data_IF_366100092853
#
_entry.id   IF_366100092853
#
_cell.length_a   1.000
_cell.length_b   1.000
_cell.length_c   1.000
_cell.angle_alpha   90.00
_cell.angle_beta   90.00
_cell.angle_gamma   90.00
#
_symmetry.space_group_name_H-M   'P 1'
#
loop_
_entity.id
_entity.type
_entity.pdbx_description
1 polymer ?
#
# COMPACT_ATOMS: atom_id res chain seq x y z
N UNK A 1 25.37 7.67 -67.73
CA UNK A 1 26.12 7.37 -66.64
C UNK A 1 24.70 7.49 -65.49
N UNK A 2 24.35 6.45 -64.92
CA UNK A 2 23.43 6.77 -63.76
C UNK A 2 21.81 7.71 -64.01
N UNK A 3 21.08 6.90 -64.44
CA UNK A 3 19.39 7.10 -63.93
C UNK A 3 19.40 6.18 -62.68
N UNK A 4 18.57 6.99 -61.66
CA UNK A 4 18.37 6.87 -60.24
C UNK A 4 16.79 6.84 -60.24
N UNK A 5 16.01 5.72 -60.29
CA UNK A 5 14.53 5.52 -60.03
C UNK A 5 14.89 6.05 -58.42
N UNK A 6 13.39 7.02 -58.02
CA UNK A 6 12.77 6.51 -56.63
C UNK A 6 11.27 6.77 -57.13
N UNK A 7 11.12 5.52 -56.35
CA UNK A 7 9.81 4.57 -56.48
C UNK A 7 9.06 5.31 -55.51
N UNK A 8 7.81 5.78 -55.83
CA UNK A 8 6.79 6.85 -54.99
C UNK A 8 6.22 5.53 -53.82
N UNK A 9 6.16 5.29 -52.33
CA UNK A 9 5.89 4.85 -51.66
C UNK A 9 4.71 5.45 -51.31
N UNK A 10 3.16 4.66 -51.56
CA UNK A 10 1.82 5.13 -51.16
C UNK A 10 1.64 4.58 -50.02
N UNK A 11 1.68 5.51 -48.64
CA UNK A 11 1.32 5.40 -47.09
C UNK A 11 -0.06 5.06 -47.59
N UNK A 12 -0.59 4.08 -47.59
CA UNK A 12 -2.39 3.61 -46.20
C UNK A 12 -2.27 3.98 -45.62
N UNK A 13 -3.54 5.16 -45.29
CA UNK A 13 -3.80 5.68 -43.94
C UNK A 13 -4.61 4.24 -42.53
N UNK A 14 -3.35 3.63 -42.03
CA UNK A 14 -3.73 3.03 -41.01
C UNK A 14 -5.00 3.80 -39.61
N UNK A 15 -6.37 3.73 -39.52
CA UNK A 15 -6.89 4.59 -38.72
C UNK A 15 -6.66 4.05 -37.74
N UNK A 16 -5.86 4.84 -36.71
CA UNK A 16 -5.49 5.31 -35.04
C UNK A 16 -6.86 4.74 -34.60
N UNK A 17 -6.74 3.72 -34.01
CA UNK A 17 -8.29 3.90 -33.29
C UNK A 17 -7.55 4.02 -31.42
N UNK A 18 -7.89 5.18 -31.74
CA UNK A 18 -7.53 5.56 -30.36
C UNK A 18 -7.91 5.18 -29.25
N UNK A 19 -7.59 3.68 -28.84
CA UNK A 19 -7.74 3.29 -26.95
C UNK A 19 -7.57 4.56 -26.42
N UNK A 20 -8.91 5.33 -26.13
CA UNK A 20 -8.91 5.96 -24.93
C UNK A 20 -9.05 4.94 -23.46
N UNK A 21 -7.74 4.27 -23.57
CA UNK A 21 -7.79 3.79 -21.83
C UNK A 21 -8.46 4.96 -21.04
N UNK A 22 -9.69 4.69 -20.22
CA UNK A 22 -10.31 5.78 -18.74
C UNK A 22 -9.01 5.44 -18.41
N UNK A 23 -8.32 6.61 -18.01
CA UNK A 23 -7.77 7.03 -17.15
C UNK A 23 -8.10 6.35 -15.88
N UNK A 24 -7.30 5.60 -15.06
CA UNK A 24 -7.83 5.17 -13.51
C UNK A 24 -7.90 6.87 -13.02
N UNK A 25 -9.05 7.10 -12.10
CA UNK A 25 -9.01 8.37 -11.54
C UNK A 25 -8.06 8.61 -10.49
N UNK A 26 -7.37 9.60 -10.36
CA UNK A 26 -6.02 9.85 -9.27
C UNK A 26 -6.98 9.02 -8.08
N UNK A 27 -5.81 8.58 -7.21
CA UNK A 27 -5.76 8.42 -5.86
C UNK A 27 -6.27 9.84 -4.91
N UNK A 28 -7.27 9.97 -4.53
CA UNK A 28 -6.90 11.19 -3.38
C UNK A 28 -6.35 10.92 -2.34
N UNK A 29 -5.14 11.67 -1.79
CA UNK A 29 -4.75 12.08 -0.52
C UNK A 29 -5.19 12.93 0.37
N UNK A 30 -4.70 12.96 1.42
CA UNK A 30 -4.26 13.68 2.88
C UNK A 30 -2.85 13.43 3.33
N UNK A 31 -2.41 14.15 2.98
CA UNK A 31 -1.46 14.27 3.59
C UNK A 31 -0.27 15.39 5.14
N UNK A 32 -0.26 15.09 6.25
CA UNK A 32 0.17 15.79 7.41
C UNK A 32 1.45 15.76 7.71
N UNK A 33 2.06 17.19 8.27
CA UNK A 33 3.37 16.45 8.95
C UNK A 33 3.42 17.61 10.06
N UNK A 34 3.76 16.53 11.05
CA UNK A 34 3.93 17.16 12.68
C UNK A 34 4.81 17.72 12.87
N UNK A 35 5.09 19.09 12.74
CA UNK A 35 5.93 19.88 13.18
C UNK A 35 6.27 20.80 14.70
N UNK A 36 7.21 21.04 14.89
CA UNK A 36 7.34 21.76 16.45
C UNK A 36 7.26 23.06 15.95
N UNK A 37 6.78 24.25 16.72
CA UNK A 37 6.35 25.34 16.53
C UNK A 37 7.28 26.04 16.02
N UNK A 38 7.46 26.66 14.61
CA UNK A 38 8.52 27.19 13.92
C UNK A 38 7.83 28.06 13.00
N UNK A 39 8.83 29.27 13.07
CA UNK A 39 8.50 30.13 12.03
C UNK A 39 8.21 30.19 10.71
N UNK A 40 8.67 28.83 10.14
CA UNK A 40 8.20 28.68 8.85
C UNK A 40 7.99 26.71 9.08
N UNK A 41 6.84 27.20 8.84
CA UNK A 41 5.64 26.09 8.48
C UNK A 41 6.94 24.71 7.30
N UNK A 42 7.39 23.64 8.04
CA UNK A 42 8.55 23.11 7.12
C UNK A 42 7.95 22.15 6.30
N UNK A 43 7.32 22.83 4.81
CA UNK A 43 7.43 21.90 3.72
C UNK A 43 7.84 21.07 3.52
N UNK A 44 7.82 19.98 2.83
CA UNK A 44 8.58 18.68 2.90
C UNK A 44 9.30 19.20 1.31
N UNK A 45 10.84 18.76 1.53
CA UNK A 45 11.68 19.46 0.71
C UNK A 45 11.82 18.05 -0.26
N UNK A 46 11.36 18.04 -1.51
CA UNK A 46 11.56 17.08 -2.61
C UNK A 46 13.81 16.94 -2.75
N UNK A 47 14.35 17.84 -2.88
CA UNK A 47 16.04 17.85 -2.97
C UNK A 47 16.80 17.53 -1.95
N UNK A 48 15.71 17.07 -0.45
CA UNK A 48 16.64 16.56 1.08
C UNK A 48 16.72 14.87 0.07
N UNK A 49 18.02 14.79 0.63
CA UNK A 49 18.22 12.85 0.06
C UNK A 49 17.74 12.03 1.08
N UNK A 50 17.05 12.53 2.34
CA UNK A 50 16.37 11.35 3.16
C UNK A 50 15.28 12.15 3.04
N UNK A 51 14.61 10.88 3.75
CA UNK A 51 12.97 11.66 3.73
C UNK A 51 11.87 10.77 2.84
N UNK A 52 10.68 11.68 3.03
CA UNK A 52 9.33 11.62 2.51
C UNK A 52 9.58 11.19 0.85
N UNK A 53 8.69 10.25 0.13
CA UNK A 53 8.65 10.60 -1.22
C UNK A 53 6.85 11.97 -1.07
N UNK A 54 7.49 12.75 -2.63
CA UNK A 54 6.59 14.01 -2.48
C UNK A 54 5.00 13.90 -2.79
N UNK A 55 4.06 14.34 -1.48
CA UNK A 55 3.31 14.18 -2.60
C UNK A 55 2.86 15.86 -2.21
N UNK A 56 2.35 16.81 -3.27
CA UNK A 56 1.50 17.90 -2.95
C UNK A 56 0.38 18.42 -1.93
N UNK A 57 1.20 20.25 -0.95
CA UNK A 57 0.22 20.16 -0.32
C UNK A 57 -0.19 19.70 1.53
N UNK A 58 0.45 19.29 1.49
CA UNK A 58 0.93 18.53 2.77
C UNK A 58 0.70 19.92 3.93
N UNK A 59 -0.94 19.25 5.20
CA UNK A 59 -1.03 19.88 6.40
C UNK A 59 0.16 19.98 7.12
N UNK A 60 0.43 21.19 7.32
CA UNK A 60 1.87 21.54 8.11
C UNK A 60 1.06 21.58 9.83
N UNK A 61 1.29 20.86 10.88
CA UNK A 61 0.53 21.39 11.48
C UNK A 61 1.33 21.00 12.90
N UNK A 62 0.94 21.86 13.69
CA UNK A 62 1.82 21.71 15.42
C UNK A 62 1.11 21.80 16.53
N UNK A 63 -0.31 21.82 15.95
CA UNK A 63 -1.37 21.54 16.73
C UNK A 63 -2.19 20.23 17.19
N UNK A 64 -2.91 19.74 18.05
CA UNK A 64 -3.53 18.49 18.48
C UNK A 64 -5.03 18.07 17.68
N UNK A 65 -5.15 19.22 17.44
CA UNK A 65 -6.72 18.61 16.31
C UNK A 65 -6.83 19.64 15.59
N UNK A 66 -5.39 19.22 14.60
CA UNK A 66 -6.06 19.76 13.09
C UNK A 66 -7.55 19.49 12.50
N UNK A 67 -7.81 20.18 12.06
CA UNK A 67 -9.22 20.12 11.24
C UNK A 67 -9.19 20.58 10.04
N UNK A 68 -10.67 20.03 8.65
CA UNK A 68 -10.33 19.66 7.63
C UNK A 68 -8.80 19.89 6.70
N UNK A 69 -8.18 18.85 6.92
CA UNK A 69 -6.98 18.84 6.27
C UNK A 69 -7.34 18.53 4.78
N UNK A 70 -6.26 19.23 4.14
CA UNK A 70 -5.84 19.19 3.01
C UNK A 70 -6.03 18.16 1.67
N UNK A 71 -6.85 18.04 0.70
CA UNK A 71 -6.26 16.66 0.24
C UNK A 71 -5.13 17.22 -0.80
N UNK A 72 -4.57 16.27 -2.03
CA UNK A 72 -3.52 16.58 -2.99
C UNK A 72 -3.73 17.72 -3.64
N UNK A 73 -4.44 17.85 -3.77
CA UNK A 73 -5.25 19.49 -4.57
C UNK A 73 -4.91 21.02 -3.36
N UNK A 74 -5.02 20.61 -2.22
CA UNK A 74 -4.95 21.60 -1.12
C UNK A 74 -6.35 22.33 -1.05
N UNK A 75 -7.28 21.03 -1.37
CA UNK A 75 -8.57 21.33 -0.92
C UNK A 75 -9.15 21.12 0.53
N UNK A 76 -9.60 22.28 1.30
CA UNK A 76 -9.76 21.59 2.84
C UNK A 76 -11.15 19.97 2.46
N UNK A 77 -10.65 19.22 3.13
CA UNK A 77 -11.42 17.73 3.13
C UNK A 77 -12.58 17.61 4.63
N UNK A 78 -13.17 16.91 4.84
CA UNK A 78 -14.15 16.46 5.74
C UNK A 78 -12.91 15.57 6.92
N UNK A 79 -11.90 15.20 6.95
CA UNK A 79 -10.73 14.47 7.31
C UNK A 79 -10.30 15.52 8.69
N UNK A 80 -10.42 14.79 9.74
CA UNK A 80 -9.53 15.53 11.38
C UNK A 80 -8.92 14.82 11.81
N UNK A 81 -7.51 15.48 12.39
CA UNK A 81 -6.76 14.68 12.91
C UNK A 81 -7.03 14.77 14.72
N UNK A 82 -7.03 14.36 15.83
CA UNK A 82 -6.77 14.30 16.71
C UNK A 82 -5.46 13.53 17.50
N UNK A 83 -4.38 13.82 18.53
CA UNK A 83 -3.49 13.74 18.53
C UNK A 83 -3.59 13.79 20.32
N UNK A 84 -3.98 12.35 21.44
CA UNK A 84 -3.54 12.54 22.51
C UNK A 84 -2.46 12.65 23.20
N UNK A 85 -1.71 12.68 24.28
CA UNK A 85 -0.70 12.54 25.08
C UNK A 85 0.79 12.45 24.18
N UNK A 86 1.82 12.92 24.54
CA UNK A 86 3.11 13.06 24.37
C UNK A 86 3.40 14.77 23.93
N UNK A 87 3.97 15.45 22.61
CA UNK A 87 4.80 16.56 22.90
C UNK A 87 5.38 16.51 21.65
N UNK A 88 5.25 17.99 20.80
CA UNK A 88 6.08 17.73 19.54
C UNK A 88 7.70 17.92 19.98
N UNK A 89 8.26 17.20 19.36
CA UNK A 89 9.76 17.00 19.27
C UNK A 89 10.57 17.29 18.35
N UNK A 90 12.00 17.75 18.02
CA UNK A 90 12.95 17.50 17.08
C UNK A 90 13.44 15.93 17.28
N UNK A 91 14.22 15.10 15.77
CA UNK A 91 14.88 14.12 16.12
C UNK A 91 15.93 14.05 15.47
N UNK A 92 16.24 15.05 15.38
CA UNK A 92 17.81 15.88 14.37
C UNK A 92 18.22 17.07 13.64
N UNK A 93 19.59 16.73 13.57
CA UNK A 93 19.67 17.81 12.68
C UNK A 93 19.32 19.03 11.78
N UNK A 94 20.04 20.25 11.45
CA UNK A 94 19.25 21.15 10.34
C UNK A 94 19.39 19.94 8.53
N UNK A 95 19.92 18.91 8.65
CA UNK A 95 20.15 18.37 7.29
C UNK A 95 18.90 17.45 7.08
N UNK A 96 17.94 17.39 7.79
CA UNK A 96 16.55 16.44 7.74
C UNK A 96 15.78 17.81 7.88
N UNK A 97 16.14 19.27 7.45
CA UNK A 97 15.00 20.16 7.65
C UNK A 97 14.05 19.76 6.02
N UNK A 98 12.46 20.13 6.53
CA UNK A 98 11.57 19.83 5.28
C UNK A 98 11.38 18.29 4.90
N UNK A 99 11.45 17.33 6.21
CA UNK A 99 11.24 16.13 6.37
C UNK A 99 9.90 15.88 7.25
N UNK A 100 8.97 14.99 7.26
CA UNK A 100 8.46 14.58 7.96
C UNK A 100 9.58 13.80 8.97
N UNK A 101 10.58 13.29 8.87
CA UNK A 101 11.81 12.62 9.87
C UNK A 101 12.09 13.33 10.78
N UNK A 102 12.12 14.78 10.58
CA UNK A 102 12.70 15.93 11.56
C UNK A 102 12.28 16.00 13.03
N UNK A 103 10.73 16.40 12.51
CA UNK A 103 10.10 16.53 13.76
C UNK A 103 8.79 15.44 13.65
N UNK A 104 8.54 15.83 15.00
CA UNK A 104 6.91 14.67 15.40
C UNK A 104 6.40 14.87 16.51
N UNK A 105 5.36 13.81 16.69
CA UNK A 105 4.93 14.05 17.85
C UNK A 105 5.76 12.77 19.07
N UNK A 106 6.53 13.16 19.72
CA UNK A 106 7.35 12.43 20.36
C UNK A 106 6.90 11.39 21.93
N UNK A 107 7.46 10.13 21.98
CA UNK A 107 7.49 9.83 23.34
C UNK A 107 8.38 9.00 23.78
N UNK A 108 8.98 9.32 25.13
CA UNK A 108 9.57 8.73 26.01
C UNK A 108 9.93 7.85 26.82
N UNK A 109 8.49 7.88 27.68
CA UNK A 109 8.24 6.56 28.69
C UNK A 109 7.92 5.27 27.92
N UNK A 110 8.21 4.70 28.91
CA UNK A 110 8.78 3.32 28.62
C UNK A 110 6.73 2.99 29.02
N UNK A 111 6.40 2.08 27.97
CA UNK A 111 4.82 1.64 28.25
C UNK A 111 3.94 2.70 28.06
N UNK A 112 4.35 4.11 27.60
CA UNK A 112 3.07 4.74 27.11
C UNK A 112 3.17 5.39 25.78
N UNK A 113 2.95 6.41 25.22
CA UNK A 113 2.88 6.67 24.02
C UNK A 113 1.35 7.23 23.24
N UNK A 114 1.44 7.96 22.20
CA UNK A 114 0.44 8.68 21.79
C UNK A 114 -0.40 7.95 21.03
N UNK A 115 -1.72 8.39 20.37
CA UNK A 115 -2.62 8.11 20.04
C UNK A 115 -3.23 8.98 19.32
N UNK A 116 -3.53 8.73 17.91
CA UNK A 116 -3.79 9.93 16.41
C UNK A 116 -5.24 9.00 16.17
N UNK A 117 -5.57 9.88 16.49
CA UNK A 117 -7.96 9.50 15.71
C UNK A 117 -7.80 10.41 14.12
N UNK A 118 -8.16 9.63 13.85
CA UNK A 118 -8.54 9.96 12.41
C UNK A 118 -10.03 10.39 12.53
N UNK A 119 -10.97 11.27 11.97
CA UNK A 119 -12.24 11.53 12.13
C UNK A 119 -12.94 11.62 10.50
N UNK A 120 -14.05 11.47 10.66
CA UNK A 120 -14.46 11.93 9.31
C UNK A 120 -13.56 11.86 8.00
N UNK A 121 -13.25 10.57 7.99
CA UNK A 121 -12.63 10.64 6.58
C UNK A 121 -13.54 10.32 5.72
N UNK A 122 -13.27 10.92 4.27
CA UNK A 122 -14.01 11.35 3.15
C UNK A 122 -13.68 9.74 2.48
N UNK A 123 -12.80 8.85 2.56
CA UNK A 123 -12.76 7.62 1.54
C UNK A 123 -13.52 6.24 2.03
N UNK A 124 -14.62 5.80 1.26
CA UNK A 124 -15.26 4.97 1.16
C UNK A 124 -14.02 3.60 1.85
N UNK A 125 -13.20 3.45 1.02
CA UNK A 125 -11.31 2.84 1.37
C UNK A 125 -10.70 3.18 1.55
N UNK A 126 -9.87 2.86 2.31
CA UNK A 126 -8.19 3.95 2.03
C UNK A 126 -7.40 2.94 2.79
N UNK A 127 -5.64 3.22 2.60
CA UNK A 127 -5.20 3.05 3.63
C UNK A 127 -4.51 4.39 4.03
N UNK A 128 -3.51 3.98 5.36
CA UNK A 128 -2.95 4.97 6.17
C UNK A 128 -1.39 4.61 6.64
N UNK A 129 -0.63 5.45 5.69
CA UNK A 129 0.53 5.61 5.80
C UNK A 129 1.18 6.31 7.02
N UNK A 130 1.90 5.56 8.35
CA UNK A 130 2.47 6.49 9.38
C UNK A 130 4.04 6.45 9.24
N UNK A 131 4.66 7.64 9.33
CA UNK A 131 5.50 8.10 9.32
C UNK A 131 6.57 7.41 10.33
N UNK A 132 7.19 6.74 10.26
CA UNK A 132 8.12 6.48 11.91
C UNK A 132 9.52 7.23 11.65
N UNK A 133 9.71 7.98 13.11
CA UNK A 133 11.17 8.53 12.96
C UNK A 133 11.14 8.35 14.36
N UNK A 134 12.59 9.12 15.44
CA UNK A 134 12.87 8.90 16.49
C UNK A 134 14.64 9.21 16.39
N UNK A 135 15.08 9.26 18.03
CA UNK A 135 16.51 8.87 17.61
C UNK A 135 17.16 7.80 16.63
N UNK A 136 18.14 8.18 16.04
CA UNK A 136 19.00 7.59 14.81
C UNK A 136 19.48 6.15 15.51
N UNK A 137 18.75 4.77 15.18
CA UNK A 137 19.24 3.50 15.62
C UNK A 137 19.50 3.29 17.24
N UNK A 138 19.26 4.00 17.87
CA UNK A 138 19.15 3.71 19.30
C UNK A 138 17.85 2.91 20.17
N UNK A 139 16.62 3.37 19.65
CA UNK A 139 15.42 2.65 19.85
C UNK A 139 15.15 1.27 19.51
N UNK A 140 14.98 0.58 20.43
CA UNK A 140 15.10 -0.89 20.03
C UNK A 140 13.72 -1.51 20.18
N UNK A 141 12.21 -0.97 20.45
CA UNK A 141 11.15 -1.29 20.99
C UNK A 141 9.98 -0.12 20.61
N UNK A 142 10.13 0.61 19.51
CA UNK A 142 8.92 1.44 19.31
C UNK A 142 7.78 0.68 18.43
N UNK A 143 6.65 0.69 18.74
CA UNK A 143 5.61 0.11 18.18
C UNK A 143 4.73 1.05 17.79
N UNK A 144 3.62 1.12 16.72
CA UNK A 144 2.39 1.41 16.05
C UNK A 144 1.52 0.37 16.10
N UNK A 145 -0.05 0.66 15.90
CA UNK A 145 -0.87 -0.15 16.44
C UNK A 145 -2.11 -0.01 16.29
N UNK A 146 -2.89 -0.58 14.96
CA UNK A 146 -4.37 -0.61 14.88
C UNK A 146 -5.78 -0.89 15.73
N UNK A 147 -4.83 -1.79 17.02
CA UNK A 147 -5.40 -2.98 17.62
C UNK A 147 -5.72 -4.29 16.75
N UNK A 148 -5.30 -4.47 16.03
CA UNK A 148 -5.67 -5.76 15.52
C UNK A 148 -3.65 -5.63 14.99
N UNK A 149 -3.37 -4.98 14.35
CA UNK A 149 -1.69 -5.37 13.99
C UNK A 149 -1.60 -4.22 15.01
N UNK A 150 -0.12 -4.72 15.05
CA UNK A 150 1.29 -3.78 15.65
C UNK A 150 2.59 -4.00 14.60
N UNK A 151 3.01 -3.10 14.15
CA UNK A 151 4.25 -3.12 13.47
C UNK A 151 5.18 -2.55 14.46
N UNK A 152 6.72 -3.08 14.33
CA UNK A 152 7.70 -2.36 15.24
C UNK A 152 8.68 -2.16 14.31
N UNK A 153 9.35 -0.81 14.73
CA UNK A 153 10.38 -0.45 14.40
C UNK A 153 11.41 0.21 15.32
N UNK A 154 12.73 0.54 14.44
CA UNK A 154 13.67 1.11 14.98
C UNK A 154 13.79 2.67 13.75
N UNK A 155 14.19 4.08 14.68
CA UNK A 155 14.16 5.08 13.71
C UNK A 155 14.99 4.78 13.13
N UNK A 156 15.35 5.16 11.80
CA UNK A 156 16.39 5.53 10.63
C UNK A 156 15.82 7.02 9.91
N UNK A 157 16.07 7.92 10.56
CA UNK A 157 15.39 9.30 10.08
C UNK A 157 17.07 9.69 8.98
N UNK A 158 17.95 9.40 9.06
CA UNK A 158 18.88 9.51 7.74
C UNK A 158 19.02 8.72 6.66
N UNK A 159 18.00 7.89 6.45
CA UNK A 159 17.86 6.58 5.45
C UNK A 159 17.33 7.51 4.13
N UNK A 160 18.30 7.24 3.23
CA UNK A 160 18.03 7.63 2.09
C UNK A 160 17.18 7.32 1.16
N UNK A 161 16.52 6.25 1.48
CA UNK A 161 15.64 5.22 1.13
C UNK A 161 14.31 5.66 2.33
N UNK A 162 12.91 5.28 2.02
CA UNK A 162 12.27 5.23 2.76
C UNK A 162 11.71 3.62 2.69
N UNK A 163 11.89 2.90 3.68
CA UNK A 163 11.20 1.66 4.26
C UNK A 163 10.75 1.01 4.69
N UNK A 164 9.64 0.26 4.67
CA UNK A 164 8.41 -0.12 5.33
C UNK A 164 8.89 -0.58 6.35
N UNK A 165 8.46 -0.71 7.63
CA UNK A 165 8.46 -2.08 8.09
C UNK A 165 6.76 -2.73 8.08
N UNK A 166 7.59 -4.51 7.95
CA UNK A 166 6.51 -5.60 8.13
C UNK A 166 6.71 -6.45 8.99
N UNK A 167 7.40 -5.78 10.05
CA UNK A 167 7.98 -6.68 11.18
C UNK A 167 6.64 -6.48 12.40
N UNK A 168 5.96 -7.43 12.57
CA UNK A 168 4.99 -7.67 13.99
C UNK A 168 5.44 -8.47 14.71
N UNK A 169 6.56 -8.75 15.02
CA UNK A 169 7.10 -9.41 15.95
C UNK A 169 8.48 -9.02 16.57
N UNK A 170 8.28 -8.62 18.33
CA UNK A 170 9.09 -7.80 18.80
C UNK A 170 10.48 -8.82 19.27
N UNK A 171 9.93 -9.85 19.11
CA UNK A 171 10.83 -11.18 19.75
C UNK A 171 11.82 -11.75 18.44
N UNK A 172 12.00 -11.80 17.84
CA UNK A 172 13.43 -11.76 16.97
C UNK A 172 14.00 -11.31 16.24
N UNK A 173 13.67 -9.59 16.67
CA UNK A 173 14.77 -8.60 16.76
C UNK A 173 14.25 -7.52 15.83
N UNK A 174 14.09 -6.37 16.32
CA UNK A 174 13.43 -5.35 15.25
C UNK A 174 14.29 -3.99 14.60
N UNK A 175 13.80 -4.52 13.14
CA UNK A 175 14.10 -3.50 12.07
C UNK A 175 14.58 -2.41 12.21
N UNK A 176 15.24 -1.74 11.13
CA UNK A 176 15.41 -0.16 11.23
C UNK A 176 14.14 0.29 9.74
N UNK A 177 13.18 1.27 10.08
CA UNK A 177 12.34 1.41 9.29
C UNK A 177 11.76 3.19 9.38
N UNK A 178 11.51 3.57 8.30
CA UNK A 178 10.78 4.98 8.03
C UNK A 178 9.29 4.89 7.95
N UNK A 179 8.53 3.86 7.68
CA UNK A 179 7.07 3.77 7.30
C UNK A 179 6.39 2.28 7.87
N UNK A 180 5.50 2.92 8.20
CA UNK A 180 4.08 1.39 8.29
C UNK A 180 2.97 1.80 7.72
N UNK A 181 2.26 0.48 6.71
CA UNK A 181 1.01 1.05 6.03
C UNK A 181 0.01 -0.12 6.65
N UNK A 182 -1.48 0.68 7.42
CA UNK A 182 -2.47 -0.04 7.29
C UNK A 182 -3.21 0.05 6.48
N UNK A 183 -3.90 -0.92 5.95
CA UNK A 183 -4.63 -1.58 5.08
C UNK A 183 -4.10 -1.66 3.49
N UNK A 184 -4.11 -2.56 2.79
CA UNK A 184 -3.88 -3.05 1.67
C UNK A 184 -5.05 -2.77 0.76
N UNK A 185 -4.99 -2.84 -0.62
CA UNK A 185 -5.93 -2.36 -2.05
C UNK A 185 -6.43 -3.65 -2.13
N UNK A 186 -6.42 -5.00 -1.62
CA UNK A 186 -6.98 -6.29 -1.38
C UNK A 186 -7.93 -6.16 -0.12
N UNK A 187 -7.33 -5.59 1.06
CA UNK A 187 -7.80 -5.61 2.42
C UNK A 187 -7.66 -3.95 2.84
N UNK A 188 -8.83 -2.83 2.04
CA UNK A 188 -8.62 -1.64 2.79
C UNK A 188 -9.43 -1.65 3.76
N UNK A 189 -9.14 -0.10 4.52
CA UNK A 189 -9.34 0.21 5.52
C UNK A 189 -10.61 0.45 5.52
N UNK A 190 -11.94 1.06 6.22
CA UNK A 190 -12.80 1.13 5.66
C UNK A 190 -13.63 1.87 7.02
N UNK A 191 -15.07 2.77 6.95
CA UNK A 191 -15.25 3.80 7.90
C UNK A 191 -14.51 4.83 8.03
N UNK A 192 -15.70 5.40 9.16
CA UNK A 192 -15.24 7.17 9.16
C UNK A 192 -14.26 7.54 10.23
N UNK A 193 -14.03 6.75 10.64
CA UNK A 193 -12.90 6.99 11.82
C UNK A 193 -12.40 5.67 11.72
N UNK A 194 -10.63 6.06 12.08
CA UNK A 194 -9.14 4.84 12.62
C UNK A 194 -8.28 5.32 13.93
N UNK A 195 -7.87 4.54 14.61
CA UNK A 195 -7.35 4.87 15.45
C UNK A 195 -5.75 4.73 15.30
N UNK A 196 -4.83 4.93 15.67
CA UNK A 196 -3.39 4.58 15.82
C UNK A 196 -2.79 4.69 17.15
N UNK A 197 -2.46 3.48 17.78
CA UNK A 197 -1.94 3.93 18.98
C UNK A 197 -0.23 3.48 18.98
N UNK A 198 0.65 4.47 19.08
CA UNK A 198 2.29 4.10 19.01
C UNK A 198 2.50 4.15 20.64
N UNK A 199 3.39 2.98 20.96
CA UNK A 199 4.25 2.73 22.52
C UNK A 199 5.31 3.04 21.97
N UNK A 200 6.28 2.92 23.18
CA UNK A 200 7.65 2.68 23.46
C UNK A 200 7.71 1.29 24.50
N UNK A 201 8.04 0.51 23.85
CA UNK A 201 8.45 -1.19 25.12
C UNK A 201 9.53 -0.71 26.22
N UNK A 202 9.16 -1.70 27.07
CA UNK A 202 9.95 -1.19 28.49
C UNK A 202 11.66 -1.49 28.09
N UNK A 203 11.81 -1.57 26.63
CA UNK A 203 13.38 -2.23 26.38
C UNK A 203 13.77 -1.00 26.11
N UNK A 204 13.08 0.35 25.69
CA UNK A 204 13.54 1.19 24.82
C UNK A 204 14.93 2.03 25.14
N UNK A 205 15.61 2.30 24.99
CA UNK A 205 16.73 3.21 25.34
C UNK A 205 17.12 4.62 24.71
N UNK A 206 16.19 4.58 23.86
CA UNK A 206 15.44 6.06 23.30
C UNK A 206 14.39 6.75 22.69
N UNK A 207 14.02 7.80 22.86
CA UNK A 207 12.31 8.31 22.16
C UNK A 207 12.23 7.84 20.91
N UNK A 208 11.10 8.17 20.54
CA UNK A 208 10.57 7.60 19.24
C UNK A 208 9.78 8.66 18.70
N UNK A 209 9.04 8.62 17.68
CA UNK A 209 8.30 9.82 17.19
C UNK A 209 7.44 9.27 15.78
N UNK A 210 6.08 10.45 15.89
CA UNK A 210 5.68 10.03 14.70
C UNK A 210 5.61 11.41 13.91
N UNK A 211 6.07 11.23 12.54
CA UNK A 211 6.39 12.55 12.07
C UNK A 211 5.42 12.95 11.21
N UNK A 212 4.19 12.24 10.91
CA UNK A 212 3.25 12.83 9.90
C UNK A 212 2.50 10.96 9.80
N UNK A 213 1.16 11.59 8.90
CA UNK A 213 0.64 10.49 8.04
C UNK A 213 0.26 10.98 6.79
N UNK A 214 -0.25 9.54 5.79
CA UNK A 214 -0.83 10.21 4.87
C UNK A 214 -2.18 9.07 4.67
N UNK A 215 -3.51 9.49 4.38
CA UNK A 215 -4.92 9.14 4.15
C UNK A 215 -4.52 8.96 2.62
N UNK A 216 -4.42 7.62 2.39
CA UNK A 216 -4.55 7.34 0.29
C UNK A 216 -6.08 6.91 0.24
N UNK A 217 -6.73 6.95 -0.17
CA UNK A 217 -7.93 6.75 -0.56
C UNK A 217 -7.70 5.45 -1.32
N UNK A 218 -8.70 4.40 -1.79
CA UNK A 218 -8.54 3.13 -2.45
C UNK A 218 -9.43 2.92 -3.08
N UNK A 219 -9.29 3.35 -4.91
CA UNK A 219 -9.99 3.22 -5.14
C UNK A 219 -10.40 2.00 -5.72
N UNK A 220 -11.01 1.44 -5.05
CA UNK A 220 -11.07 0.33 -5.73
C UNK A 220 -12.31 -0.13 -7.28
N UNK A 221 -11.67 -0.24 -7.52
CA UNK A 221 -11.62 -0.31 -9.31
C UNK A 221 -12.74 -1.46 -9.44
N UNK A 222 -14.10 -0.91 -9.11
CA UNK A 222 -15.03 -2.41 -9.18
C UNK A 222 -14.47 -3.44 -8.94
N UNK A 223 -13.27 -3.87 -8.20
CA UNK A 223 -12.62 -4.98 -8.24
C UNK A 223 -13.78 -5.80 -8.27
N UNK A 224 -14.17 -6.62 -9.22
CA UNK A 224 -15.46 -7.64 -8.69
C UNK A 224 -14.81 -8.76 -7.54
N UNK A 225 -16.13 -9.32 -6.84
CA UNK A 225 -15.70 -10.02 -5.89
C UNK A 225 -14.45 -11.24 -6.31
N UNK A 226 -13.85 -11.53 -5.64
CA UNK A 226 -13.32 -12.95 -6.15
C UNK A 226 -13.84 -13.71 -6.69
N UNK A 227 -13.23 -14.42 -8.09
CA UNK A 227 -13.99 -15.43 -8.79
C UNK A 227 -14.26 -16.57 -8.01
N UNK A 228 -15.52 -16.81 -8.26
CA UNK A 228 -16.24 -17.87 -6.99
C UNK A 228 -15.78 -19.55 -8.30
N UNK A 229 -14.68 -19.88 -7.66
CA UNK A 229 -14.27 -21.59 -8.80
C UNK A 229 -15.09 -22.52 -7.79
N UNK A 230 -15.25 -22.79 -9.21
CA UNK A 230 -16.66 -24.12 -8.98
C UNK A 230 -15.90 -25.07 -9.87
N UNK A 231 -15.30 -26.28 -9.13
CA UNK A 231 -14.61 -27.65 -9.76
C UNK A 231 -15.93 -28.75 -9.65
N UNK A 232 -16.05 -29.65 -10.81
CA UNK A 232 -16.69 -30.60 -11.33
C UNK A 232 -16.03 -31.63 -11.80
N UNK A 233 -16.32 -32.49 -10.86
CA UNK A 233 -15.77 -34.35 -11.76
C UNK A 233 -16.76 -34.55 -13.05
N UNK A 234 -16.00 -34.62 -13.95
CA UNK A 234 -15.75 -35.29 -15.30
C UNK A 234 -14.91 -36.36 -15.79
N UNK A 235 -15.20 -37.42 -14.83
CA UNK A 235 -15.01 -38.64 -15.27
C UNK A 235 -13.57 -39.28 -14.60
N UNK A 236 -12.47 -39.28 -15.12
CA UNK A 236 -10.68 -38.87 -14.63
C UNK A 236 -10.76 -37.45 -14.57
N UNK A 237 -11.30 -36.46 -15.29
CA UNK A 237 -10.76 -35.60 -15.27
C UNK A 237 -11.82 -34.28 -14.34
N UNK A 238 -11.61 -33.10 -14.40
CA UNK A 238 -11.88 -31.78 -13.99
C UNK A 238 -12.65 -30.79 -15.13
N UNK A 239 -13.88 -30.33 -14.32
CA UNK A 239 -14.18 -29.01 -15.31
C UNK A 239 -14.59 -28.10 -14.16
N UNK A 240 -13.77 -27.14 -14.92
CA UNK A 240 -13.66 -25.65 -14.09
C UNK A 240 -14.54 -24.93 -14.56
N UNK A 241 -15.23 -24.22 -13.75
CA UNK A 241 -15.74 -22.75 -13.99
C UNK A 241 -15.90 -22.03 -13.20
N UNK A 242 -15.71 -20.48 -13.83
CA UNK A 242 -15.92 -19.19 -13.11
C UNK A 242 -16.40 -18.26 -13.14
N UNK A 243 -16.57 -16.94 -12.42
CA UNK A 243 -17.02 -15.74 -12.27
C UNK A 243 -15.83 -15.13 -13.35
N UNK A 244 -15.81 -14.60 -14.62
CA UNK A 244 -14.90 -13.49 -14.80
C UNK A 244 -15.27 -12.37 -14.78
N UNK A 245 -14.54 -11.20 -15.10
CA UNK A 245 -14.42 -9.95 -15.11
C UNK A 245 -13.69 -9.21 -16.35
N UNK A 246 -14.34 -8.63 -16.72
CA UNK A 246 -13.76 -7.44 -18.27
C UNK A 246 -12.72 -7.17 -18.00
N UNK A 247 -11.72 -7.75 -18.75
CA UNK A 247 -10.11 -6.66 -18.36
C UNK A 247 -9.27 -7.74 -17.74
N UNK A 248 -9.36 -8.60 -16.81
CA UNK A 248 -8.89 -9.44 -15.74
C UNK A 248 -8.21 -10.84 -16.97
N UNK A 249 -7.41 -11.52 -16.20
CA UNK A 249 -6.48 -12.62 -16.84
C UNK A 249 -6.17 -13.28 -15.65
N UNK A 250 -6.43 -14.75 -15.94
CA UNK A 250 -6.48 -15.67 -14.55
C UNK A 250 -5.57 -16.78 -15.43
N UNK A 251 -4.81 -17.58 -14.30
CA UNK A 251 -4.01 -18.75 -14.30
C UNK A 251 -4.66 -19.65 -13.15
N UNK A 252 -4.79 -20.81 -13.90
CA UNK A 252 -4.96 -21.80 -12.78
C UNK A 252 -4.25 -22.60 -12.23
N UNK A 253 -3.88 -22.42 -10.92
CA UNK A 253 -2.71 -22.76 -10.05
C UNK A 253 -2.83 -24.33 -8.89
N UNK A 254 -2.37 -24.95 -8.77
CA UNK A 254 -2.35 -26.02 -7.78
C UNK A 254 -1.36 -25.96 -6.87
N UNK A 255 -2.00 -26.80 -6.02
CA UNK A 255 -0.63 -27.47 -4.95
C UNK A 255 -1.05 -28.63 -4.36
N UNK A 256 -0.15 -29.53 -3.88
CA UNK A 256 -0.39 -30.63 -2.29
C UNK A 256 -0.99 -30.11 -1.95
N UNK A 257 -0.87 -29.30 -1.12
CA UNK A 257 -1.00 -28.83 0.64
C UNK A 257 -1.58 -27.39 0.24
N UNK A 258 -2.00 -26.93 1.66
CA UNK A 258 -2.63 -25.73 1.90
C UNK A 258 -1.44 -24.98 2.59
N UNK A 259 -0.20 -25.40 2.87
CA UNK A 259 0.60 -24.79 3.98
C UNK A 259 1.41 -23.17 3.33
N UNK A 260 1.13 -22.87 2.20
CA UNK A 260 1.60 -21.62 1.37
C UNK A 260 0.38 -20.90 0.46
N UNK A 261 0.84 -19.49 0.42
CA UNK A 261 -0.24 -18.65 -0.15
C UNK A 261 -0.41 -18.79 -1.41
N UNK A 262 -1.76 -19.29 -2.19
CA UNK A 262 -2.37 -18.97 -3.08
C UNK A 262 -1.30 -18.52 -4.24
N UNK A 263 -0.74 -17.33 -3.76
CA UNK A 263 0.26 -16.55 -5.07
C UNK A 263 1.15 -16.79 -5.27
N UNK A 264 2.09 -18.11 -4.41
CA UNK A 264 2.92 -18.99 -5.00
C UNK A 264 2.80 -20.60 -5.06
N UNK A 265 1.08 -20.72 -5.51
CA UNK A 265 1.19 -21.55 -6.17
C UNK A 265 1.80 -22.11 -7.73
N UNK A 266 1.71 -23.36 -8.18
CA UNK A 266 2.76 -23.26 -9.44
C UNK A 266 1.68 -23.17 -10.23
N UNK A 267 1.42 -22.93 -11.39
CA UNK A 267 0.71 -22.58 -12.96
C UNK A 267 0.39 -24.43 -12.81
N UNK A 268 -1.21 -25.12 -12.79
CA UNK A 268 -1.78 -26.14 -13.27
C UNK A 268 -0.95 -26.93 -14.39
N UNK A 269 -0.13 -27.63 -14.25
CA UNK A 269 0.19 -27.91 -16.17
C UNK A 269 -0.69 -29.88 -16.43
N UNK A 270 -0.93 -29.94 -17.70
CA UNK A 270 -1.43 -31.14 -17.90
C UNK A 270 -0.60 -31.65 -19.30
N UNK A 271 0.33 -32.81 -19.30
CA UNK A 271 0.85 -33.35 -20.38
C UNK A 271 0.34 -32.53 -21.70
N UNK A 272 -0.44 -31.99 -21.95
CA UNK A 272 -0.66 -31.08 -23.29
C UNK A 272 -1.19 -29.91 -23.40
N UNK A 273 -1.44 -28.88 -22.14
CA UNK A 273 -1.42 -27.70 -21.85
C UNK A 273 -1.04 -27.25 -20.45
N UNK A 274 -0.59 -25.90 -20.45
CA UNK A 274 -0.44 -24.95 -19.26
C UNK A 274 -1.31 -24.53 -19.11
N UNK A 275 -2.18 -23.75 -18.03
CA UNK A 275 -3.27 -23.51 -17.86
C UNK A 275 -3.18 -21.89 -16.93
N UNK A 276 -2.36 -21.07 -18.13
CA UNK A 276 -2.01 -19.58 -17.75
C UNK A 276 -2.51 -18.61 -18.66
N UNK A 277 -2.81 -17.64 -18.29
CA UNK A 277 -3.30 -16.37 -19.24
C UNK A 277 -4.94 -16.39 -19.84
N UNK A 278 -5.62 -17.29 -18.53
CA UNK A 278 -7.11 -17.12 -19.36
C UNK A 278 -7.62 -15.58 -19.26
N UNK A 279 -7.80 -15.02 -20.46
CA UNK A 279 -8.36 -14.08 -20.79
C UNK A 279 -9.71 -13.87 -20.18
N UNK A 280 -10.65 -13.47 -19.68
CA UNK A 280 -11.63 -12.90 -19.00
C UNK A 280 -12.82 -13.26 -20.32
N UNK A 281 -13.80 -14.13 -19.94
CA UNK A 281 -15.17 -14.80 -20.91
C UNK A 281 -15.66 -12.99 -21.49
N UNK A 282 -15.80 -12.51 -22.20
CA UNK A 282 -17.42 -11.77 -22.53
C UNK A 282 -18.59 -11.77 -22.02
N UNK A 283 -19.13 -13.39 -21.98
CA UNK A 283 -20.19 -13.64 -21.15
C UNK A 283 -19.85 -13.33 -19.55
N UNK A 284 -19.12 -12.94 -19.29
CA UNK A 284 -19.18 -12.78 -17.33
C UNK A 284 -18.42 -14.46 -16.96
N UNK A 285 -18.17 -15.36 -17.83
CA UNK A 285 -18.21 -16.94 -16.87
C UNK A 285 -17.03 -17.27 -18.03
N UNK A 286 -16.01 -17.44 -17.41
CA UNK A 286 -14.88 -18.72 -18.08
C UNK A 286 -15.60 -20.36 -17.50
N UNK A 287 -14.93 -21.37 -18.70
CA UNK A 287 -15.53 -22.69 -18.44
C UNK A 287 -13.82 -23.13 -18.81
N UNK A 288 -13.05 -24.50 -18.65
CA UNK A 288 -12.05 -25.02 -18.94
C UNK A 288 -13.21 -26.78 -18.44
N UNK A 289 -13.52 -26.92 -19.71
CA UNK A 289 -13.68 -29.04 -19.73
C UNK A 289 -12.82 -29.86 -20.04
N UNK A 290 -12.65 -30.82 -19.35
CA UNK A 290 -11.89 -32.21 -19.58
C UNK A 290 -10.67 -31.67 -18.84
N UNK A 291 -10.00 -31.20 -18.23
CA UNK A 291 -9.01 -30.60 -17.08
C UNK A 291 -8.21 -32.44 -16.89
N UNK A 292 -7.23 -32.40 -17.90
CA UNK A 292 -6.65 -33.91 -17.33
C UNK A 292 -6.25 -34.20 -15.74
N UNK A 293 -6.66 -34.79 -15.13
CA UNK A 293 -5.95 -35.22 -13.49
C UNK A 293 -4.99 -35.84 -13.97
N UNK A 294 -3.68 -34.95 -12.96
CA UNK A 294 -2.37 -35.88 -12.78
C UNK A 294 -2.01 -36.79 -11.95
N UNK A 295 -3.08 -37.82 -11.98
CA UNK A 295 -3.15 -38.93 -10.27
C UNK A 295 -2.98 -38.82 -8.77
N UNK A 296 -2.40 -37.48 -8.61
CA UNK A 296 -1.91 -36.48 -7.24
C UNK A 296 -3.46 -36.22 -6.58
N UNK A 297 -3.47 -36.16 -5.73
CA UNK A 297 -4.65 -35.20 -4.68
C UNK A 297 -3.32 -33.92 -4.32
N UNK A 298 -4.66 -32.50 -5.39
CA UNK A 298 -4.28 -31.23 -5.50
C UNK A 298 -5.21 -30.71 -4.87
N UNK A 299 -4.96 -29.47 -4.63
CA UNK A 299 -6.12 -28.32 -4.22
C UNK A 299 -5.60 -27.36 -5.70
N UNK A 300 -6.79 -26.63 -5.78
CA UNK A 300 -7.39 -25.81 -6.90
C UNK A 300 -7.30 -24.72 -6.40
N UNK A 301 -6.85 -23.06 -7.00
CA UNK A 301 -7.58 -22.32 -6.86
C UNK A 301 -7.12 -21.50 -8.34
N UNK A 302 -7.94 -20.09 -8.43
CA UNK A 302 -7.28 -19.21 -9.79
C UNK A 302 -6.79 -17.82 -8.64
N UNK A 303 -6.09 -17.85 -9.87
CA UNK A 303 -4.56 -16.37 -9.59
C UNK A 303 -5.12 -15.84 -10.65
N UNK A 304 -5.61 -14.34 -10.10
CA UNK A 304 -6.22 -12.86 -10.74
C UNK A 304 -4.19 -12.93 -11.18
N UNK A 305 -4.41 -11.95 -12.51
CA UNK A 305 -3.19 -11.35 -12.67
C UNK A 305 -3.56 -9.74 -13.49
#
# INVERSE_FOLDING_TARGET
MKTSMLKSITLTSLALHAAILPFAAAQDVVSINLMQNFVAAQTVDPNVPYGVEEVPFWTNSNGNSPLNLRDQTGTPTTLNLTIANGGRNLFGGNSIGGTPMKAGQAFFIAGAGPSFTFSEIPYANYKVVAYLTGYNATNTQASISDGSTTYWWRPQPYGPALNQTTDTDASDGIDQASYAVFGTDENPLTGSSFTLQALLGSSATAGAGIGGFQIVEILVANNPPPPTLNISKNGLNYDFQWDSSSGKVYDLVSAPDLSQSVSTWEVYQSSLMTYENIAASSTGTNALTGVAATGEKQFFALRVR
#
